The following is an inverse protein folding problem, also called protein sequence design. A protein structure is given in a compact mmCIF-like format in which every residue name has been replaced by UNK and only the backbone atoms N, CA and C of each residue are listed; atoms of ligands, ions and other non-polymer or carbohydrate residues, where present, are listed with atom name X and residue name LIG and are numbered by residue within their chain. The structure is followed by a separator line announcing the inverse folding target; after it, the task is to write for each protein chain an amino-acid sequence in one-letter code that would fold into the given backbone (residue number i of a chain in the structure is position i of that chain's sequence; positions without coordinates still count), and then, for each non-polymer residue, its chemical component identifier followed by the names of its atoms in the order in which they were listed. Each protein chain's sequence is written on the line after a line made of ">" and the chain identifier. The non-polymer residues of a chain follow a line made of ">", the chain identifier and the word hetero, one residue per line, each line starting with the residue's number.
data_IF_762631277335
#
_entry.id   IF_762631277335
#
_cell.length_a   1.000
_cell.length_b   1.000
_cell.length_c   1.000
_cell.angle_alpha   90.00
_cell.angle_beta   90.00
_cell.angle_gamma   90.00
#
_symmetry.space_group_name_H-M   'P 1'
#
loop_
_entity.id
_entity.type
_entity.pdbx_description
1 polymer ?
#
# COMPACT_ATOMS: atom_id res chain seq x y z
N UNK A 1 -14.85 -27.71 60.46
CA UNK A 1 -16.24 -28.24 59.94
C UNK A 1 -17.16 -27.22 59.97
N UNK A 2 -17.45 -26.94 58.69
CA UNK A 2 -18.26 -25.40 58.18
C UNK A 2 -18.60 -26.35 56.70
N UNK A 3 -19.31 -26.62 56.47
CA UNK A 3 -19.99 -27.14 55.17
C UNK A 3 -20.30 -26.09 53.94
N UNK A 4 -19.93 -25.91 53.31
CA UNK A 4 -20.20 -24.97 52.01
C UNK A 4 -21.00 -25.49 50.81
N UNK A 5 -22.11 -24.35 50.70
CA UNK A 5 -23.01 -25.43 49.54
C UNK A 5 -22.58 -25.27 47.99
N UNK A 6 -22.73 -26.45 47.14
CA UNK A 6 -22.58 -26.18 45.72
C UNK A 6 -23.60 -25.64 45.05
N UNK A 7 -23.74 -24.52 44.41
CA UNK A 7 -25.05 -23.74 43.46
C UNK A 7 -24.27 -24.78 41.65
N UNK A 8 -25.31 -25.15 41.85
CA UNK A 8 -25.74 -25.98 39.74
C UNK A 8 -26.30 -24.39 39.09
N UNK A 9 -25.47 -24.63 38.56
CA UNK A 9 -25.75 -22.93 37.54
C UNK A 9 -26.23 -24.09 36.45
N UNK A 10 -27.37 -23.68 35.58
CA UNK A 10 -28.45 -24.32 34.40
C UNK A 10 -27.45 -24.08 32.91
N UNK A 11 -27.38 -24.86 32.51
CA UNK A 11 -27.10 -24.29 31.16
C UNK A 11 -28.28 -23.84 30.05
N UNK A 12 -28.07 -22.98 29.46
CA UNK A 12 -28.74 -22.04 28.55
C UNK A 12 -28.25 -22.34 26.91
N UNK A 13 -29.48 -22.35 26.23
CA UNK A 13 -29.02 -22.62 24.82
C UNK A 13 -28.22 -22.14 23.66
N UNK A 14 -27.18 -23.15 23.62
CA UNK A 14 -25.86 -22.33 22.64
C UNK A 14 -25.92 -21.70 21.34
N UNK A 15 -26.04 -20.16 21.42
CA UNK A 15 -25.97 -20.09 20.00
C UNK A 15 -25.11 -19.90 19.32
N UNK A 16 -25.17 -20.42 18.08
CA UNK A 16 -24.61 -20.75 16.76
C UNK A 16 -23.70 -19.31 16.39
N UNK A 17 -22.25 -19.13 15.99
CA UNK A 17 -21.95 -17.96 15.57
C UNK A 17 -22.16 -18.09 14.04
N UNK A 18 -22.74 -16.53 13.65
CA UNK A 18 -23.13 -15.93 12.68
C UNK A 18 -22.19 -16.56 11.12
N UNK A 19 -20.98 -17.21 11.49
CA UNK A 19 -19.47 -17.21 10.48
C UNK A 19 -20.34 -18.63 9.80
N UNK A 20 -21.18 -19.36 10.55
CA UNK A 20 -21.52 -20.94 9.89
C UNK A 20 -22.73 -20.92 8.57
N UNK A 21 -23.02 -19.71 7.98
CA UNK A 21 -23.80 -19.42 6.81
C UNK A 21 -23.55 -19.13 5.98
N UNK A 22 -22.27 -19.16 5.00
CA UNK A 22 -21.92 -18.82 3.73
C UNK A 22 -21.57 -20.00 3.19
N UNK A 23 -22.20 -20.34 2.14
CA UNK A 23 -21.57 -21.45 1.15
C UNK A 23 -21.23 -20.36 0.02
N UNK A 24 -19.86 -20.75 -0.61
CA UNK A 24 -19.15 -20.38 -1.61
C UNK A 24 -19.75 -20.25 -3.25
N UNK A 25 -20.04 -19.19 -3.64
CA UNK A 25 -21.30 -19.34 -5.00
C UNK A 25 -19.67 -19.50 -5.76
N UNK A 26 -19.60 -20.40 -7.03
CA UNK A 26 -18.89 -20.40 -8.19
C UNK A 26 -19.27 -19.25 -9.01
N UNK A 27 -18.64 -18.71 -9.65
CA UNK A 27 -18.45 -18.05 -11.10
C UNK A 27 -17.31 -18.21 -12.11
N UNK A 28 -17.88 -18.68 -12.88
CA UNK A 28 -16.87 -18.88 -14.49
C UNK A 28 -16.45 -17.78 -15.22
N UNK A 29 -15.09 -17.76 -15.79
CA UNK A 29 -14.26 -16.34 -16.42
C UNK A 29 -14.87 -16.34 -18.01
N UNK A 30 -14.90 -15.01 -18.09
CA UNK A 30 -15.34 -14.91 -19.63
C UNK A 30 -14.47 -13.60 -19.96
N UNK A 31 -13.63 -13.94 -21.12
CA UNK A 31 -12.74 -13.46 -22.05
C UNK A 31 -12.33 -12.43 -22.57
N UNK A 32 -11.20 -11.80 -22.75
CA UNK A 32 -10.35 -10.84 -23.59
C UNK A 32 -11.21 -10.59 -25.37
N UNK A 33 -11.13 -9.67 -25.49
CA UNK A 33 -11.29 -9.50 -26.63
C UNK A 33 -10.83 -7.69 -26.92
N UNK A 34 -9.57 -7.97 -27.99
CA UNK A 34 -8.99 -6.90 -28.71
C UNK A 34 -9.00 -6.48 -29.83
N UNK A 35 -9.34 -5.07 -30.21
CA UNK A 35 -9.10 -4.81 -31.77
C UNK A 35 -8.79 -3.84 -31.77
N UNK A 36 -7.48 -3.55 -32.95
CA UNK A 36 -6.58 -2.55 -33.24
C UNK A 36 -7.27 -1.91 -35.11
N UNK A 37 -6.70 -0.77 -34.85
CA UNK A 37 -5.84 -0.68 -36.14
C UNK A 37 -6.15 -0.16 -37.30
N UNK A 38 -5.41 1.15 -38.21
CA UNK A 38 -5.61 1.14 -38.97
C UNK A 38 -6.26 2.57 -39.98
N UNK A 39 -6.44 3.82 -41.07
CA UNK A 39 -5.29 4.29 -41.38
C UNK A 39 -5.46 5.33 -42.35
N UNK A 40 -5.34 6.21 -42.43
CA UNK A 40 -5.47 7.02 -43.77
C UNK A 40 -6.55 7.10 -44.42
N UNK A 41 -6.41 8.46 -45.20
CA UNK A 41 -6.02 9.11 -46.66
C UNK A 41 -6.84 10.27 -46.74
N UNK A 42 -5.38 11.27 -47.24
CA UNK A 42 -5.88 12.66 -47.58
C UNK A 42 -6.35 12.77 -48.81
N UNK A 43 -6.96 13.80 -49.49
CA UNK A 43 -7.82 14.19 -50.61
C UNK A 43 -8.23 15.57 -51.18
N UNK A 44 -7.59 16.46 -51.59
CA UNK A 44 -8.45 17.76 -51.66
C UNK A 44 -8.47 17.85 -53.72
N UNK A 45 -9.36 18.30 -53.66
CA UNK A 45 -9.16 19.24 -55.06
C UNK A 45 -10.91 20.41 -55.05
N UNK A 46 -10.88 21.45 -55.61
CA UNK A 46 -11.63 22.32 -56.21
C UNK A 46 -13.38 22.27 -56.29
N UNK A 47 -13.79 23.17 -56.65
CA UNK A 47 -13.68 24.94 -57.65
C UNK A 47 -15.13 25.39 -56.97
N UNK A 48 -15.11 26.35 -56.98
CA UNK A 48 -15.77 27.83 -57.31
C UNK A 48 -16.72 27.40 -58.41
N UNK A 49 -17.90 28.87 -58.56
CA UNK A 49 -16.81 29.82 -59.32
C UNK A 49 -17.40 31.37 -58.90
N UNK A 50 -16.42 32.33 -58.83
CA UNK A 50 -16.11 33.65 -59.10
C UNK A 50 -17.90 34.14 -59.71
N UNK A 51 -18.04 35.55 -59.43
CA UNK A 51 -18.68 36.68 -60.09
C UNK A 51 -17.70 37.32 -59.99
N UNK A 52 -17.13 38.29 -61.27
CA UNK A 52 -16.62 39.18 -61.34
C UNK A 52 -17.23 40.62 -61.28
N UNK A 53 -16.14 41.91 -61.00
CA UNK A 53 -15.99 42.88 -62.14
C UNK A 53 -15.25 44.05 -61.43
N UNK A 54 -14.82 45.10 -61.81
CA UNK A 54 -14.58 46.34 -61.64
C UNK A 54 -13.14 46.85 -60.76
N UNK A 55 -12.35 46.85 -62.38
CA UNK A 55 -11.12 47.34 -62.28
C UNK A 55 -11.04 48.95 -61.63
N UNK A 56 -10.03 49.44 -61.00
CA UNK A 56 -9.25 51.41 -60.94
C UNK A 56 -7.90 50.54 -60.16
N UNK A 57 -6.77 50.75 -61.10
CA UNK A 57 -5.61 50.81 -61.12
C UNK A 57 -5.51 52.48 -59.87
N UNK A 58 -4.74 51.87 -58.97
CA UNK A 58 -4.08 53.30 -58.35
C UNK A 58 -2.98 53.25 -57.11
N UNK A 59 -1.90 53.26 -57.30
CA UNK A 59 -0.48 53.34 -56.36
C UNK A 59 -0.57 53.33 -55.05
N UNK A 60 0.29 52.42 -55.15
CA UNK A 60 1.18 52.14 -53.27
C UNK A 60 1.50 53.34 -52.94
N UNK A 61 1.18 53.78 -51.22
CA UNK A 61 2.49 53.54 -50.81
C UNK A 61 2.72 53.02 -49.41
N UNK A 62 4.21 52.34 -49.57
CA UNK A 62 4.21 51.11 -48.02
C UNK A 62 3.64 51.84 -46.54
N UNK A 63 2.99 50.56 -46.73
CA UNK A 63 2.30 50.94 -45.12
C UNK A 63 2.53 49.66 -44.08
N UNK A 64 3.71 49.97 -43.41
CA UNK A 64 3.72 49.47 -41.86
C UNK A 64 4.33 48.05 -41.85
N UNK A 65 5.15 47.45 -41.78
CA UNK A 65 5.21 46.27 -41.48
C UNK A 65 4.62 46.20 -39.75
N UNK A 66 3.96 45.28 -39.77
CA UNK A 66 3.21 44.34 -38.75
C UNK A 66 4.02 44.05 -37.88
N UNK A 67 4.09 44.59 -36.69
CA UNK A 67 4.78 43.88 -35.80
C UNK A 67 3.91 43.46 -34.35
N UNK A 68 4.38 41.95 -34.84
CA UNK A 68 3.96 41.27 -33.93
C UNK A 68 3.89 41.55 -32.45
N UNK A 69 2.43 41.53 -31.78
CA UNK A 69 2.51 41.95 -30.51
C UNK A 69 3.30 41.19 -30.11
N UNK A 70 4.92 41.58 -29.01
CA UNK A 70 5.73 41.31 -28.28
C UNK A 70 5.07 40.88 -27.41
N UNK A 71 4.90 39.19 -26.63
CA UNK A 71 4.28 38.77 -25.33
C UNK A 71 4.77 39.40 -24.44
N UNK A 72 3.95 40.18 -23.65
CA UNK A 72 4.43 41.41 -22.65
C UNK A 72 5.64 40.59 -21.68
N UNK A 73 6.06 40.41 -21.78
CA UNK A 73 7.66 40.21 -20.29
C UNK A 73 7.01 40.31 -19.19
N UNK A 74 6.32 39.52 -18.84
CA UNK A 74 6.16 39.80 -17.08
C UNK A 74 7.51 40.06 -16.27
N UNK A 75 7.45 41.38 -15.72
CA UNK A 75 8.28 42.16 -14.99
C UNK A 75 7.63 42.44 -13.85
N UNK A 76 8.66 41.71 -12.52
CA UNK A 76 8.26 41.78 -11.39
C UNK A 76 7.65 40.64 -10.71
N UNK A 77 7.16 41.09 -9.07
CA UNK A 77 6.76 40.22 -8.43
C UNK A 77 5.96 38.96 -8.90
N UNK A 78 4.84 38.61 -9.48
CA UNK A 78 3.93 38.42 -10.40
C UNK A 78 4.71 37.06 -10.99
N UNK A 79 6.30 37.00 -11.41
CA UNK A 79 6.78 35.69 -11.56
C UNK A 79 6.48 34.95 -10.50
N UNK A 80 6.69 35.47 -8.98
CA UNK A 80 6.89 34.35 -7.96
C UNK A 80 5.34 33.43 -7.70
N UNK A 81 3.97 33.72 -8.47
CA UNK A 81 3.25 33.07 -8.68
C UNK A 81 3.25 31.85 -10.08
N UNK A 82 3.72 30.63 -8.59
CA UNK A 82 4.03 29.66 -10.39
C UNK A 82 2.18 29.85 -10.79
N UNK A 83 2.38 29.48 -12.28
CA UNK A 83 1.30 29.08 -13.03
C UNK A 83 0.74 27.69 -12.49
N UNK A 84 -0.20 27.37 -12.37
CA UNK A 84 -0.91 26.43 -12.09
C UNK A 84 -0.25 24.93 -12.76
N UNK A 85 0.12 25.41 -13.92
CA UNK A 85 0.67 24.38 -14.45
C UNK A 85 2.52 24.43 -13.98
N UNK A 86 3.07 25.27 -13.93
CA UNK A 86 4.60 25.02 -12.77
C UNK A 86 4.36 24.24 -11.15
N UNK A 87 3.01 24.58 -10.42
CA UNK A 87 2.77 23.91 -9.30
C UNK A 87 2.40 22.07 -9.62
N UNK A 88 1.90 22.29 -10.85
CA UNK A 88 1.30 20.83 -11.13
C UNK A 88 2.65 20.20 -11.59
N UNK A 89 3.78 20.44 -12.61
CA UNK A 89 4.92 20.18 -13.17
C UNK A 89 5.93 19.87 -11.85
N UNK A 90 5.49 20.68 -10.78
CA UNK A 90 6.33 20.70 -9.45
C UNK A 90 6.13 19.37 -8.85
N UNK A 91 4.83 19.28 -8.46
CA UNK A 91 3.85 18.21 -7.75
C UNK A 91 4.52 16.93 -8.34
N UNK A 92 4.05 16.30 -9.56
CA UNK A 92 4.38 15.91 -10.46
C UNK A 92 6.29 15.44 -10.66
N UNK A 93 7.35 15.88 -10.29
CA UNK A 93 8.26 15.80 -10.17
C UNK A 93 8.60 15.51 -8.79
N UNK A 94 8.18 16.16 -7.94
CA UNK A 94 8.20 15.25 -6.07
C UNK A 94 7.82 14.36 -6.16
N UNK A 95 6.26 13.46 -7.18
CA UNK A 95 6.07 12.32 -6.59
C UNK A 95 7.07 11.41 -7.69
N UNK A 96 7.76 11.96 -8.71
CA UNK A 96 8.55 11.14 -9.58
C UNK A 96 9.61 11.07 -8.97
N UNK A 97 10.53 12.00 -7.90
CA UNK A 97 11.42 11.49 -7.74
C UNK A 97 11.54 10.73 -6.07
N UNK A 98 10.36 10.35 -5.73
CA UNK A 98 9.66 9.76 -4.20
C UNK A 98 9.86 8.47 -4.95
N UNK A 99 8.90 8.27 -6.00
CA UNK A 99 8.87 6.80 -6.68
C UNK A 99 10.47 6.40 -6.53
N UNK A 100 10.99 7.14 -8.20
CA UNK A 100 12.53 7.04 -7.89
C UNK A 100 13.47 6.75 -7.18
N UNK A 101 13.40 7.40 -6.27
CA UNK A 101 14.25 7.55 -4.72
C UNK A 101 13.87 6.02 -4.17
N UNK A 102 12.67 6.14 -3.91
CA UNK A 102 11.84 4.62 -3.53
C UNK A 102 12.31 3.19 -4.11
N UNK A 103 12.18 2.99 -5.15
CA UNK A 103 12.79 1.79 -6.04
C UNK A 103 14.45 1.98 -6.25
N UNK A 104 15.06 2.70 -6.80
CA UNK A 104 16.36 2.78 -6.27
C UNK A 104 16.96 2.55 -4.87
N UNK A 105 16.37 3.02 -3.91
CA UNK A 105 16.35 2.40 -2.57
C UNK A 105 16.01 0.65 -2.25
N UNK A 106 14.98 0.42 -2.78
CA UNK A 106 14.85 -0.86 -2.87
C UNK A 106 15.67 -1.90 -3.98
N UNK A 107 16.42 -1.54 -4.57
CA UNK A 107 17.46 -2.18 -5.45
C UNK A 107 18.33 -2.29 -5.49
N UNK A 108 18.86 -1.17 -3.69
CA UNK A 108 20.65 -1.36 -3.30
C UNK A 108 20.04 -1.94 -1.89
N UNK A 109 19.24 -1.96 -1.62
CA UNK A 109 19.12 -2.33 -0.22
C UNK A 109 19.06 -4.15 -0.03
N UNK A 110 20.37 -4.19 0.59
CA UNK A 110 20.94 -5.86 0.75
C UNK A 110 20.16 -6.65 1.87
N UNK A 111 19.31 -7.52 1.71
CA UNK A 111 18.86 -8.23 3.19
C UNK A 111 20.16 -8.39 4.51
N UNK A 112 19.99 -8.15 5.53
CA UNK A 112 20.72 -8.20 6.41
C UNK A 112 21.23 -9.66 6.82
N UNK A 113 21.99 -10.15 7.10
CA UNK A 113 22.16 -11.83 7.89
C UNK A 113 21.75 -11.53 9.27
N UNK A 114 20.94 -12.92 9.42
CA UNK A 114 19.72 -13.12 10.89
C UNK A 114 20.93 -12.33 11.80
N UNK A 115 19.68 -11.91 13.00
CA UNK A 115 20.95 -11.64 14.36
C UNK A 115 21.20 -12.79 15.06
N UNK A 116 22.62 -12.92 15.40
CA UNK A 116 22.96 -13.82 15.97
C UNK A 116 22.61 -14.08 17.27
N UNK A 117 21.44 -12.77 18.16
CA UNK A 117 20.67 -13.24 19.34
C UNK A 117 19.20 -13.53 18.93
N UNK A 118 18.88 -13.44 17.54
CA UNK A 118 17.45 -14.33 17.31
C UNK A 118 17.50 -15.76 16.84
N UNK A 119 18.94 -15.76 16.41
CA UNK A 119 19.19 -17.79 16.08
C UNK A 119 19.52 -18.28 17.75
N UNK A 120 19.79 -17.96 18.67
CA UNK A 120 20.48 -18.12 19.82
C UNK A 120 19.29 -19.30 20.44
N UNK A 121 19.41 -20.57 21.02
CA UNK A 121 17.96 -21.20 21.80
C UNK A 121 19.09 -21.98 22.73
N UNK A 122 18.17 -22.65 23.62
CA UNK A 122 18.51 -23.18 24.98
C UNK A 122 18.73 -24.78 24.43
N UNK A 123 19.23 -25.64 24.99
CA UNK A 123 19.49 -27.06 24.95
C UNK A 123 18.31 -27.31 26.14
N UNK A 124 17.78 -28.45 25.89
CA UNK A 124 16.61 -29.36 26.88
C UNK A 124 17.16 -30.56 27.00
N UNK A 125 17.43 -30.78 28.72
CA UNK A 125 18.04 -32.16 28.95
C UNK A 125 16.64 -32.70 29.27
N UNK A 126 16.21 -34.08 29.15
CA UNK A 126 15.20 -34.41 29.51
C UNK A 126 15.13 -36.09 29.74
N UNK A 127 14.64 -36.40 31.38
CA UNK A 127 14.69 -37.79 31.13
C UNK A 127 13.91 -38.54 30.31
N UNK A 128 13.61 -40.18 30.43
CA UNK A 128 13.31 -40.90 29.94
C UNK A 128 11.69 -40.92 29.84
N UNK A 129 11.22 -40.84 30.71
CA UNK A 129 9.63 -40.12 30.48
C UNK A 129 9.30 -38.81 29.69
N UNK A 130 10.59 -37.83 29.86
CA UNK A 130 10.10 -37.15 28.84
C UNK A 130 10.13 -35.69 30.15
N UNK A 131 9.94 -35.81 31.50
CA UNK A 131 10.17 -34.86 31.75
C UNK A 131 11.65 -33.82 32.13
N UNK A 132 11.10 -32.62 32.31
CA UNK A 132 12.38 -31.56 31.96
C UNK A 132 13.78 -32.10 33.05
N UNK A 133 14.79 -32.07 32.90
CA UNK A 133 15.98 -32.38 34.19
C UNK A 133 16.34 -31.00 34.39
N UNK A 134 17.07 -30.30 33.34
CA UNK A 134 17.44 -29.18 33.07
C UNK A 134 17.60 -28.30 31.89
N UNK A 135 17.84 -26.62 31.53
CA UNK A 135 17.85 -25.92 30.47
C UNK A 135 19.30 -25.35 30.56
N UNK A 136 20.03 -25.25 29.51
CA UNK A 136 21.33 -24.58 29.53
C UNK A 136 21.03 -23.39 28.12
N UNK A 137 21.90 -22.44 28.35
CA UNK A 137 21.88 -21.49 27.37
C UNK A 137 21.93 -20.40 27.65
N UNK A 138 22.07 -19.37 26.83
CA UNK A 138 22.38 -17.80 26.99
C UNK A 138 20.90 -17.03 26.82
N UNK A 139 19.97 -17.82 26.39
CA UNK A 139 18.59 -17.67 26.72
C UNK A 139 17.77 -18.76 26.26
N UNK A 140 16.64 -18.25 27.05
CA UNK A 140 15.62 -19.42 27.36
C UNK A 140 14.58 -18.98 26.12
N UNK A 141 15.05 -20.16 25.14
CA UNK A 141 14.36 -20.37 23.62
C UNK A 141 14.66 -21.83 23.17
N UNK A 142 13.27 -21.89 22.47
CA UNK A 142 12.67 -23.23 22.05
C UNK A 142 12.31 -23.23 21.04
N UNK A 143 12.09 -23.68 19.79
CA UNK A 143 12.11 -23.76 17.94
C UNK A 143 10.86 -24.88 18.73
N UNK A 144 9.35 -24.44 18.48
CA UNK A 144 8.51 -25.23 18.31
C UNK A 144 7.57 -25.42 17.03
N UNK A 145 7.22 -26.31 16.33
CA UNK A 145 6.51 -26.00 15.04
C UNK A 145 5.26 -25.64 15.30
N UNK A 146 4.85 -24.72 14.16
CA UNK A 146 3.78 -24.49 14.88
C UNK A 146 2.62 -25.43 14.70
N UNK A 147 2.64 -26.83 13.88
CA UNK A 147 1.72 -27.66 14.12
C UNK A 147 1.65 -27.83 15.45
N UNK A 148 2.30 -27.93 16.31
CA UNK A 148 2.74 -28.56 17.95
C UNK A 148 1.69 -27.09 19.01
N UNK A 149 1.83 -26.15 18.32
CA UNK A 149 0.85 -24.66 18.72
C UNK A 149 -0.89 -25.39 19.00
N UNK A 150 -1.38 -25.03 20.25
CA UNK A 150 -2.73 -25.66 20.64
C UNK A 150 -3.23 -24.40 19.39
N UNK A 151 -4.25 -24.21 18.57
CA UNK A 151 -5.23 -23.60 17.46
C UNK A 151 -5.71 -22.53 17.99
N UNK A 152 -6.41 -22.75 19.41
CA UNK A 152 -6.86 -21.58 20.57
C UNK A 152 -5.85 -20.18 20.66
N UNK A 153 -4.45 -21.12 20.73
CA UNK A 153 -3.19 -20.18 21.64
C UNK A 153 -3.17 -19.35 20.32
N UNK A 154 -2.53 -20.12 19.09
CA UNK A 154 -2.80 -19.73 17.54
C UNK A 154 -3.64 -18.27 17.18
N UNK A 155 -5.16 -18.68 17.27
CA UNK A 155 -6.18 -17.41 16.86
C UNK A 155 -6.25 -16.44 17.99
N UNK A 156 -5.80 -16.37 19.35
CA UNK A 156 -5.28 -15.46 20.44
C UNK A 156 -4.49 -14.78 20.08
N UNK A 157 -3.10 -14.79 19.74
CA UNK A 157 -2.01 -14.50 19.29
C UNK A 157 -2.52 -13.45 17.81
N UNK A 158 -3.05 -14.10 16.93
CA UNK A 158 -3.32 -13.12 15.98
C UNK A 158 -4.81 -12.48 16.42
N UNK A 159 -5.44 -12.66 17.17
CA UNK A 159 -6.47 -11.93 17.68
C UNK A 159 -5.92 -10.54 17.97
N UNK A 160 -4.94 -10.64 19.16
CA UNK A 160 -4.41 -9.56 19.49
C UNK A 160 -3.70 -8.71 18.66
N UNK A 161 -2.70 -9.72 18.27
CA UNK A 161 -1.64 -8.74 17.30
C UNK A 161 -1.74 -8.45 15.62
N UNK A 162 -2.14 -9.00 15.12
CA UNK A 162 -2.87 -9.61 13.38
C UNK A 162 -3.89 -9.73 13.36
N UNK A 163 -5.36 -9.73 12.64
CA UNK A 163 -6.45 -10.09 13.27
C UNK A 163 -6.67 -10.96 11.57
N UNK A 164 -6.18 -10.33 10.49
CA UNK A 164 -5.71 -10.16 8.77
C UNK A 164 -5.07 -11.08 8.61
N UNK A 165 -3.95 -11.39 9.51
CA UNK A 165 -2.54 -11.89 8.97
C UNK A 165 -3.14 -13.00 7.74
N UNK A 166 -3.85 -13.84 7.49
CA UNK A 166 -3.59 -15.00 6.04
C UNK A 166 -4.26 -14.47 5.27
N UNK A 167 -5.06 -13.19 5.81
CA UNK A 167 -5.84 -12.47 3.95
C UNK A 167 -4.93 -11.21 3.66
N UNK A 168 -4.16 -10.75 4.38
CA UNK A 168 -3.53 -9.05 4.48
C UNK A 168 -2.64 -9.45 3.51
N UNK A 169 -1.22 -8.57 2.92
CA UNK A 169 -0.38 -7.98 2.45
C UNK A 169 0.91 -8.30 3.81
N UNK A 170 2.25 -8.50 3.48
CA UNK A 170 2.77 -8.44 4.70
C UNK A 170 3.37 -6.69 5.11
N UNK A 171 2.86 -5.64 5.01
CA UNK A 171 2.44 -4.27 5.38
C UNK A 171 0.42 -4.47 5.37
N UNK A 172 0.30 -4.06 6.04
CA UNK A 172 -1.19 -3.19 6.44
C UNK A 172 -0.85 -1.85 6.17
N UNK A 173 -1.03 -0.82 5.23
CA UNK A 173 -1.26 0.76 5.21
C UNK A 173 -2.57 1.06 5.86
N UNK A 174 -3.42 0.33 5.90
CA UNK A 174 -4.86 0.91 6.30
C UNK A 174 -4.66 0.43 8.60
N UNK A 175 -4.30 -0.43 8.13
CA UNK A 175 -3.67 -0.25 10.04
C UNK A 175 -2.89 0.43 10.20
N UNK A 176 -1.97 0.83 9.42
CA UNK A 176 -0.67 1.68 9.98
C UNK A 176 -1.32 3.57 9.86
N UNK A 177 -2.12 4.06 8.99
CA UNK A 177 -3.04 4.87 8.96
C UNK A 177 -4.10 5.49 9.98
N UNK A 178 -4.81 3.84 10.62
CA UNK A 178 -5.40 4.42 11.62
C UNK A 178 -4.87 4.43 12.72
N UNK A 179 -3.59 3.14 12.85
CA UNK A 179 -2.79 3.39 14.31
C UNK A 179 -2.28 5.35 14.72
N UNK A 180 -1.87 5.89 13.44
CA UNK A 180 -1.11 6.77 13.52
C UNK A 180 -2.19 8.49 13.78
N UNK A 181 -3.81 7.89 12.93
CA UNK A 181 -4.76 8.65 13.54
C UNK A 181 -5.19 8.60 15.28
N UNK A 182 -5.45 7.22 15.03
CA UNK A 182 -6.08 6.80 16.85
C UNK A 182 -4.94 7.92 17.98
N UNK A 183 -3.55 7.82 16.88
CA UNK A 183 -2.50 8.01 17.92
C UNK A 183 -2.35 10.03 18.60
N UNK A 184 -2.54 10.50 16.90
CA UNK A 184 -2.65 11.70 16.92
C UNK A 184 -3.71 12.27 17.32
N UNK A 185 -5.36 11.64 17.23
CA UNK A 185 -6.32 12.11 17.94
C UNK A 185 -6.45 12.13 19.34
N UNK A 186 -5.51 11.33 19.97
CA UNK A 186 -5.83 10.93 21.50
C UNK A 186 -6.36 9.68 21.95
N UNK A 187 -6.77 8.96 21.12
CA UNK A 187 -7.42 7.42 21.29
C UNK A 187 -6.87 6.37 22.25
N UNK A 188 -5.53 6.79 22.13
CA UNK A 188 -4.88 5.45 22.72
C UNK A 188 -3.24 5.41 21.67
N UNK A 189 -2.39 4.89 21.83
CA UNK A 189 -1.36 4.53 21.18
C UNK A 189 -1.56 3.20 21.19
N UNK A 190 -1.83 3.30 19.08
CA UNK A 190 -2.08 1.15 19.05
C UNK A 190 -1.46 0.82 17.68
N UNK A 191 -0.93 -0.19 17.90
CA UNK A 191 0.14 -1.11 16.98
C UNK A 191 -0.86 -0.76 15.72
N UNK A 192 -0.21 -0.79 14.64
CA UNK A 192 -0.29 -1.07 13.24
C UNK A 192 0.85 -1.58 12.64
N UNK A 193 1.79 -2.53 12.79
CA UNK A 193 2.68 -2.97 12.35
C UNK A 193 1.81 -4.90 12.06
N UNK A 194 2.49 -5.45 11.03
CA UNK A 194 1.85 -6.57 10.96
C UNK A 194 3.10 -7.59 11.63
N UNK A 195 2.62 -8.96 11.80
CA UNK A 195 3.31 -10.04 12.70
C UNK A 195 4.59 -10.24 11.60
N UNK A 196 4.46 -9.58 10.17
CA UNK A 196 5.55 -10.13 9.44
C UNK A 196 6.80 -8.97 9.63
N UNK A 197 6.41 -7.52 9.83
CA UNK A 197 7.05 -6.64 10.15
C UNK A 197 7.93 -6.52 11.38
N UNK A 198 6.88 -7.15 12.92
CA UNK A 198 7.35 -7.66 13.90
C UNK A 198 8.83 -8.34 13.81
N UNK A 199 8.40 -9.46 13.19
CA UNK A 199 9.27 -10.89 12.42
C UNK A 199 10.22 -10.26 12.34
N UNK A 200 10.19 -9.28 11.32
CA UNK A 200 11.54 -8.94 10.63
C UNK A 200 12.62 -8.04 11.37
N UNK A 201 11.87 -7.06 12.53
CA UNK A 201 12.42 -6.66 13.42
C UNK A 201 12.95 -7.44 14.46
N UNK A 202 12.29 -8.17 14.83
CA UNK A 202 13.32 -9.12 16.17
C UNK A 202 14.16 -9.87 15.27
N UNK A 203 14.00 -10.28 13.86
CA UNK A 203 14.97 -11.39 13.13
C UNK A 203 16.16 -10.71 12.69
N UNK A 204 16.40 -9.79 12.62
CA UNK A 204 17.50 -9.61 11.62
C UNK A 204 17.36 -7.58 11.96
N UNK A 205 17.28 -7.18 12.80
CA UNK A 205 17.61 -5.79 13.56
C UNK A 205 17.86 -5.74 14.94
#
# INVERSE_FOLDING_TARGET
>A
MSDEPQQQGKQGPVRRPRWASREPQDTPAETAEAEAATTAEAGATAENPQVADGAAAGAAPEGKKGKKPKRPKRKGWRRIFPTWRMVLGGFILIILLCVGGFMAGYMLVDIPAANSAATKQSNVYLYADGTQIARDGEVNREKVPLKEVPLHVQRAVLAAEDRDFYGESAVDPKAMIRAAWNTVTGKGKQSGSTITQQYVKNYYL
#
